data_IF_755425946684
#
_entry.id   IF_755425946684
#
_cell.length_a   1.000
_cell.length_b   1.000
_cell.length_c   1.000
_cell.angle_alpha   90.00
_cell.angle_beta   90.00
_cell.angle_gamma   90.00
#
_symmetry.space_group_name_H-M   'P 1'
#
loop_
_entity.id
_entity.type
_entity.pdbx_description
1 polymer ?
#
# COMPACT_ATOMS: atom_id res chain seq x y z
N UNK A 1 10.07 -27.31 8.91
CA UNK A 1 9.31 -26.73 8.11
C UNK A 1 10.18 -26.94 6.89
N UNK A 2 10.98 -28.25 6.91
CA UNK A 2 12.36 -28.27 5.69
C UNK A 2 11.89 -29.56 4.84
N UNK A 3 11.03 -30.37 5.17
CA UNK A 3 11.24 -31.53 4.83
C UNK A 3 8.77 -31.64 4.17
N UNK A 4 8.58 -30.55 3.86
CA UNK A 4 7.35 -30.26 3.04
C UNK A 4 7.66 -31.20 1.86
N UNK A 5 6.24 -31.24 0.76
CA UNK A 5 6.04 -30.92 -0.10
C UNK A 5 5.37 -29.69 -0.20
N UNK A 6 5.75 -28.67 -1.42
CA UNK A 6 4.91 -27.14 -1.82
C UNK A 6 4.68 -26.95 -3.47
N UNK A 7 3.55 -26.79 -3.52
CA UNK A 7 3.35 -26.40 -4.94
C UNK A 7 3.92 -24.77 -5.14
N UNK A 8 4.33 -24.68 -6.82
CA UNK A 8 4.48 -23.49 -7.43
C UNK A 8 3.65 -23.20 -8.10
N UNK A 9 3.22 -22.12 -8.76
CA UNK A 9 2.44 -21.64 -9.84
C UNK A 9 3.49 -20.56 -10.56
N UNK A 10 3.71 -20.58 -11.83
CA UNK A 10 5.16 -19.59 -12.05
C UNK A 10 4.06 -19.21 -13.85
N UNK A 11 2.85 -20.21 -14.10
CA UNK A 11 2.09 -18.80 -14.97
C UNK A 11 0.75 -18.30 -14.42
N UNK A 12 0.47 -17.27 -15.56
CA UNK A 12 -0.62 -16.53 -14.96
C UNK A 12 -1.89 -17.13 -15.03
N UNK A 13 -2.27 -18.25 -15.81
CA UNK A 13 -3.16 -19.02 -15.32
C UNK A 13 -3.36 -19.36 -14.66
N UNK A 14 -2.26 -20.10 -14.03
CA UNK A 14 -2.48 -21.23 -12.31
C UNK A 14 -2.77 -20.46 -11.38
N UNK A 15 -2.05 -18.63 -11.75
CA UNK A 15 -2.56 -18.17 -10.60
C UNK A 15 -3.68 -17.61 -10.46
N UNK A 16 -4.07 -17.56 -11.49
CA UNK A 16 -5.75 -16.40 -11.41
C UNK A 16 -6.90 -18.12 -11.31
N UNK A 17 -6.11 -19.04 -11.81
CA UNK A 17 -7.37 -20.47 -11.45
C UNK A 17 -7.15 -20.59 -9.21
N UNK A 18 -6.07 -20.27 -9.03
CA UNK A 18 -5.75 -20.64 -7.72
C UNK A 18 -6.35 -19.57 -6.82
N UNK A 19 -5.98 -18.12 -7.08
CA UNK A 19 -6.91 -17.14 -6.00
C UNK A 19 -8.50 -16.83 -6.97
N UNK A 20 -9.25 -18.14 -7.50
CA UNK A 20 -10.50 -17.68 -7.48
C UNK A 20 -11.09 -19.29 -6.74
N UNK A 21 -9.90 -20.24 -6.73
CA UNK A 21 -10.59 -21.59 -6.47
C UNK A 21 -10.93 -21.11 -4.84
N UNK A 22 -12.04 -22.40 -4.75
CA UNK A 22 -12.81 -22.34 -3.26
C UNK A 22 -12.03 -22.82 -1.72
N UNK A 23 -11.51 -24.12 -2.82
CA UNK A 23 -10.45 -25.00 -1.52
C UNK A 23 -9.27 -24.43 -1.34
N UNK A 24 -8.94 -23.61 -2.44
CA UNK A 24 -7.46 -23.16 -1.97
C UNK A 24 -7.45 -21.63 -1.02
N UNK A 25 -6.92 -21.71 -0.22
CA UNK A 25 -7.16 -20.34 0.77
C UNK A 25 -5.78 -19.99 1.98
N UNK A 26 -6.12 -18.60 1.87
CA UNK A 26 -5.17 -18.14 2.56
C UNK A 26 -5.25 -17.62 3.72
N UNK A 27 -6.56 -17.74 4.23
CA UNK A 27 -7.25 -17.59 5.27
C UNK A 27 -6.03 -18.92 6.70
N UNK A 28 -5.53 -20.00 6.53
CA UNK A 28 -4.65 -20.74 7.57
C UNK A 28 -3.55 -19.53 7.70
N UNK A 29 -2.75 -18.98 6.56
CA UNK A 29 -1.30 -18.04 6.82
C UNK A 29 -1.68 -16.59 7.65
N UNK A 30 -2.94 -16.12 6.84
CA UNK A 30 -3.53 -15.13 8.10
C UNK A 30 -3.67 -15.31 9.55
N UNK A 31 -4.28 -16.78 9.91
CA UNK A 31 -4.40 -17.28 11.43
C UNK A 31 -2.93 -17.44 12.11
N UNK A 32 -2.19 -17.73 11.11
CA UNK A 32 -0.57 -18.06 11.84
C UNK A 32 0.59 -16.50 11.98
N UNK A 33 0.31 -16.12 11.06
CA UNK A 33 0.62 -14.92 10.96
C UNK A 33 0.43 -13.80 12.31
N UNK A 34 -1.31 -14.03 12.29
CA UNK A 34 -2.17 -12.50 12.90
C UNK A 34 -1.48 -13.10 14.80
N UNK A 35 -2.05 -14.98 14.66
CA UNK A 35 -1.33 -14.99 15.98
C UNK A 35 0.34 -14.73 16.84
N UNK A 36 1.41 -14.67 15.70
CA UNK A 36 2.62 -13.85 16.03
C UNK A 36 2.62 -12.69 16.29
N UNK A 37 2.01 -11.56 15.35
CA UNK A 37 2.60 -10.41 15.27
C UNK A 37 1.64 -9.90 16.49
N UNK A 38 0.11 -10.07 16.77
CA UNK A 38 -1.09 -9.53 17.88
C UNK A 38 -0.14 -10.08 19.17
N UNK A 39 -0.59 -9.27 19.88
CA UNK A 39 -0.22 -9.35 21.06
C UNK A 39 -1.28 -9.67 22.30
N UNK A 40 -2.46 -10.18 21.63
CA UNK A 40 -3.62 -10.73 22.11
C UNK A 40 -3.78 -11.74 23.50
N UNK A 41 -4.07 -11.47 24.09
CA UNK A 41 -5.13 -12.71 24.78
C UNK A 41 -5.76 -14.02 24.46
N UNK A 42 -5.52 -15.22 24.56
CA UNK A 42 -5.50 -16.56 24.04
C UNK A 42 -7.16 -15.97 23.61
N UNK A 43 -7.86 -16.09 24.60
CA UNK A 43 -9.49 -15.88 24.40
C UNK A 43 -9.95 -15.12 22.90
N UNK A 44 -9.33 -14.17 23.13
CA UNK A 44 -9.34 -12.70 21.56
C UNK A 44 -8.66 -13.91 20.59
N UNK A 45 -7.84 -14.31 20.45
CA UNK A 45 -7.29 -14.91 19.48
C UNK A 45 -7.77 -16.16 19.12
N UNK A 46 -8.56 -17.16 20.18
CA UNK A 46 -9.69 -18.27 19.68
C UNK A 46 -10.73 -17.82 19.11
N UNK A 47 -11.58 -16.26 19.53
CA UNK A 47 -12.52 -15.86 18.73
C UNK A 47 -11.77 -15.42 17.51
N UNK A 48 -11.10 -14.71 17.14
CA UNK A 48 -10.61 -13.71 15.58
C UNK A 48 -10.48 -15.66 14.96
N UNK A 49 -10.30 -16.68 15.12
CA UNK A 49 -10.01 -17.83 14.75
C UNK A 49 -11.18 -18.93 14.13
N UNK A 50 -12.26 -18.33 14.91
CA UNK A 50 -13.74 -19.16 14.48
C UNK A 50 -13.68 -19.05 12.88
N UNK A 51 -14.44 -20.30 12.65
CA UNK A 51 -14.49 -20.15 10.98
C UNK A 51 -15.13 -18.62 10.56
N UNK A 52 -15.03 -18.23 9.68
CA UNK A 52 -15.55 -17.19 8.92
C UNK A 52 -15.27 -15.82 9.75
N UNK A 53 -15.16 -15.31 10.84
CA UNK A 53 -15.11 -14.62 11.19
C UNK A 53 -13.80 -13.25 10.74
N UNK A 54 -12.37 -14.10 10.06
CA UNK A 54 -11.32 -13.02 9.83
C UNK A 54 -12.12 -12.52 8.31
N UNK A 55 -13.35 -13.53 7.55
CA UNK A 55 -13.57 -13.40 6.56
C UNK A 55 -14.57 -12.21 6.42
N UNK A 56 -15.71 -12.31 7.54
CA UNK A 56 -15.65 -11.11 7.60
C UNK A 56 -15.41 -10.03 8.18
N UNK A 57 -14.18 -9.75 8.82
CA UNK A 57 -13.45 -8.46 8.91
C UNK A 57 -12.80 -7.78 7.51
N UNK A 58 -12.68 -8.99 6.78
CA UNK A 58 -12.00 -8.48 5.60
C UNK A 58 -13.30 -7.98 4.54
N UNK A 59 -14.37 -8.55 4.65
CA UNK A 59 -15.53 -7.99 4.19
C UNK A 59 -16.28 -6.98 4.31
N UNK A 60 -15.85 -6.68 5.97
CA UNK A 60 -15.70 -5.48 6.63
C UNK A 60 -15.31 -4.13 5.92
N UNK A 61 -13.58 -4.30 6.14
CA UNK A 61 -12.54 -3.44 5.21
C UNK A 61 -12.90 -3.37 3.86
N UNK A 62 -13.09 -4.03 3.12
CA UNK A 62 -13.34 -4.15 1.70
C UNK A 62 -14.67 -3.30 1.41
N UNK A 63 -15.51 -3.45 2.00
CA UNK A 63 -17.06 -2.36 2.00
C UNK A 63 -16.96 -0.59 2.39
N UNK A 64 -16.04 -0.66 3.24
CA UNK A 64 -15.35 1.01 3.81
C UNK A 64 -14.39 1.20 2.97
N UNK A 65 -13.58 0.79 1.85
CA UNK A 65 -12.57 1.38 1.22
C UNK A 65 -13.29 1.21 -0.32
N UNK A 66 -14.59 1.92 -0.33
CA UNK A 66 -14.95 1.89 -2.19
C UNK A 66 -16.17 3.53 -1.89
N UNK A 67 -16.71 3.52 -3.06
CA UNK A 67 -17.80 4.99 -2.48
C UNK A 67 -17.64 5.94 -2.04
N UNK A 68 -18.21 6.82 -0.91
CA UNK A 68 -18.46 7.81 -0.03
C UNK A 68 -17.40 7.80 0.86
N UNK A 69 -17.43 6.35 1.22
CA UNK A 69 -16.00 6.32 2.66
C UNK A 69 -14.99 6.54 2.17
N UNK A 70 -13.95 6.00 0.97
CA UNK A 70 -12.95 6.14 0.35
C UNK A 70 -12.93 7.67 -0.02
N UNK A 71 -14.10 8.41 -0.55
CA UNK A 71 -13.61 9.79 -1.14
C UNK A 71 -13.65 10.49 0.12
N UNK A 72 -14.09 10.08 1.30
CA UNK A 72 -13.51 10.94 2.41
C UNK A 72 -12.56 10.98 3.11
N UNK A 73 -11.40 9.35 2.77
CA UNK A 73 -10.67 8.95 3.39
C UNK A 73 -9.17 9.46 2.08
N UNK A 74 -9.46 9.94 0.92
CA UNK A 74 -9.11 10.31 -0.35
C UNK A 74 -8.79 12.29 0.18
N UNK A 75 -10.10 12.57 0.26
CA UNK A 75 -9.61 14.21 0.81
C UNK A 75 -9.02 14.25 2.06
N UNK A 76 -9.19 13.59 3.03
CA UNK A 76 -8.34 13.53 3.95
C UNK A 76 -6.79 13.22 4.23
N UNK A 77 -6.46 12.62 3.17
CA UNK A 77 -5.00 12.06 2.82
C UNK A 77 -4.61 13.63 2.00
N UNK A 78 -5.20 13.61 1.26
CA UNK A 78 -4.58 14.45 0.07
C UNK A 78 -4.83 16.07 0.87
N UNK A 79 -5.32 16.15 1.47
CA UNK A 79 -5.37 17.74 2.03
C UNK A 79 -4.75 17.69 3.53
N UNK A 80 -4.05 16.49 4.24
CA UNK A 80 -2.87 16.59 4.71
C UNK A 80 -1.61 16.54 3.72
N UNK A 81 -1.41 16.02 2.69
CA UNK A 81 -0.33 16.34 1.59
C UNK A 81 -0.40 17.76 1.19
N UNK A 82 -1.53 18.30 0.53
CA UNK A 82 -1.47 19.35 0.30
C UNK A 82 -1.10 20.88 1.58
N UNK A 83 -1.13 20.47 2.54
CA UNK A 83 -0.87 20.88 3.78
C UNK A 83 0.93 20.80 3.49
N UNK A 84 1.60 20.12 3.71
CA UNK A 84 2.73 19.56 3.66
C UNK A 84 3.17 20.62 2.18
N UNK A 85 2.56 20.38 1.08
CA UNK A 85 3.10 20.62 -0.32
C UNK A 85 3.48 22.57 -0.03
N UNK A 86 2.19 23.07 0.96
CA UNK A 86 2.19 24.30 1.25
C UNK A 86 3.53 25.08 1.91
N UNK A 87 3.99 24.17 3.07
CA UNK A 87 4.70 24.73 3.73
C UNK A 87 6.21 24.62 3.15
N UNK A 88 6.87 24.28 1.99
CA UNK A 88 7.66 24.31 0.88
C UNK A 88 7.74 25.24 0.52
N UNK A 89 8.93 26.34 0.88
CA UNK A 89 8.97 27.80 0.42
C UNK A 89 10.53 27.89 -0.02
N UNK A 90 10.65 28.01 -1.13
CA UNK A 90 12.52 28.57 -1.26
C UNK A 90 13.14 26.81 -1.87
N UNK A 91 14.68 26.66 -1.55
CA UNK A 91 14.79 25.95 -2.17
C UNK A 91 14.80 24.79 -0.63
N UNK A 92 14.26 23.65 -0.24
CA UNK A 92 14.31 22.51 0.36
C UNK A 92 15.30 21.58 0.29
N UNK A 93 16.12 21.10 1.07
CA UNK A 93 16.80 20.30 0.71
C UNK A 93 16.42 19.32 1.06
N UNK A 94 16.11 17.54 0.82
CA UNK A 94 15.45 16.45 1.66
C UNK A 94 16.78 15.94 2.12
N UNK A 95 17.35 15.57 3.41
CA UNK A 95 17.97 15.08 3.73
C UNK A 95 18.19 13.41 3.03
N UNK A 96 16.96 12.63 2.87
CA UNK A 96 16.26 10.98 2.61
C UNK A 96 14.82 11.76 1.96
N UNK A 97 15.15 11.12 0.94
CA UNK A 97 13.94 11.57 0.11
C UNK A 97 13.03 10.17 0.37
N UNK A 98 13.51 8.78 0.55
CA UNK A 98 12.41 7.59 0.89
C UNK A 98 12.08 7.70 2.42
N UNK A 99 12.70 8.56 3.10
CA UNK A 99 11.98 8.88 4.60
C UNK A 99 11.06 10.07 4.52
N UNK A 100 11.39 11.00 3.73
CA UNK A 100 10.45 12.26 3.74
C UNK A 100 9.08 11.39 3.35
N UNK A 101 9.28 11.16 1.79
CA UNK A 101 7.93 10.49 1.46
C UNK A 101 7.44 9.48 2.25
N UNK A 102 8.04 8.34 2.61
CA UNK A 102 7.48 7.36 3.67
C UNK A 102 6.94 8.22 5.27
N UNK A 103 7.52 9.32 5.82
CA UNK A 103 6.96 9.87 6.98
C UNK A 103 5.57 10.92 6.68
N UNK A 104 5.69 11.31 5.45
CA UNK A 104 4.83 12.15 4.88
C UNK A 104 3.13 11.67 4.24
N UNK A 105 3.84 10.40 3.43
CA UNK A 105 2.23 9.51 3.31
C UNK A 105 1.33 9.49 4.56
N UNK A 106 2.42 8.57 5.56
CA UNK A 106 2.23 7.50 6.72
C UNK A 106 1.49 8.35 7.46
N UNK A 107 1.86 9.55 7.87
CA UNK A 107 0.96 10.92 8.24
C UNK A 107 -0.10 11.25 7.80
N UNK A 108 -0.28 11.51 5.97
CA UNK A 108 -1.73 11.48 5.70
C UNK A 108 -2.49 10.55 5.75
N UNK A 109 -2.09 9.66 5.71
CA UNK A 109 -2.61 7.78 5.77
C UNK A 109 -3.77 7.77 6.81
N UNK A 110 -2.29 7.91 8.26
CA UNK A 110 -3.03 8.30 9.73
C UNK A 110 -4.02 9.37 10.11
N UNK A 111 -3.67 10.24 9.36
CA UNK A 111 -4.96 11.67 9.72
C UNK A 111 -6.03 11.05 8.82
N UNK A 112 -6.12 10.49 7.34
CA UNK A 112 -7.57 10.09 7.08
C UNK A 112 -8.11 8.54 7.62
N UNK A 113 -7.41 8.25 8.18
CA UNK A 113 -7.75 7.05 9.30
C UNK A 113 -8.47 7.35 11.16
N UNK A 114 -7.83 8.05 11.47
CA UNK A 114 -7.73 8.75 12.91
C UNK A 114 -8.97 10.18 12.72
N UNK A 115 -9.00 11.02 11.79
CA UNK A 115 -9.33 12.17 11.87
C UNK A 115 -8.78 13.56 12.76
N UNK A 116 -9.51 14.49 13.12
CA UNK A 116 -8.86 14.94 14.27
C UNK A 116 -8.54 15.01 15.85
N UNK A 117 -8.88 13.71 16.13
CA UNK A 117 -8.10 12.95 17.08
C UNK A 117 -6.62 12.07 16.58
N UNK A 118 -6.56 12.43 15.40
CA UNK A 118 -4.86 11.22 15.01
C UNK A 118 -3.67 11.89 16.34
N UNK A 119 -3.51 10.76 16.57
CA UNK A 119 -2.75 10.58 17.91
C UNK A 119 -1.04 10.68 17.20
N UNK A 120 -0.96 10.51 16.00
CA UNK A 120 0.60 10.06 15.25
C UNK A 120 1.03 11.21 15.35
N UNK A 121 2.58 10.98 15.63
CA UNK A 121 3.62 11.79 15.61
C UNK A 121 5.00 10.92 15.05
N UNK A 122 5.96 11.74 15.29
CA UNK A 122 7.22 11.30 14.39
C UNK A 122 7.94 10.39 15.27
N UNK A 123 7.65 10.13 16.49
CA UNK A 123 8.10 8.82 17.47
C UNK A 123 7.57 7.70 16.90
N UNK A 124 5.93 8.12 16.81
CA UNK A 124 4.85 7.13 16.41
C UNK A 124 5.17 6.12 14.95
N UNK A 125 5.82 7.40 14.04
CA UNK A 125 6.30 6.56 12.79
C UNK A 125 7.75 5.94 13.18
N UNK A 126 8.42 6.48 13.70
CA UNK A 126 9.59 5.18 14.09
C UNK A 126 9.33 4.01 14.83
N UNK A 127 8.51 3.89 15.89
CA UNK A 127 8.31 2.62 16.48
C UNK A 127 7.51 2.15 15.20
N UNK A 128 6.46 1.94 14.11
CA UNK A 128 5.99 1.53 13.31
C UNK A 128 7.42 1.04 12.39
N UNK A 129 8.33 1.98 12.32
CA UNK A 129 9.06 1.17 11.10
C UNK A 129 10.45 0.33 12.29
N UNK A 130 10.31 0.66 13.54
CA UNK A 130 11.22 -0.57 14.14
C UNK A 130 10.59 -1.69 13.92
N UNK A 131 8.91 -1.51 14.42
CA UNK A 131 8.12 -2.80 14.20
C UNK A 131 7.93 -3.81 13.21
N UNK A 132 8.02 -3.16 11.83
CA UNK A 132 8.48 -3.32 10.23
C UNK A 132 9.33 -4.61 10.72
N UNK A 133 10.32 -3.68 10.60
CA UNK A 133 11.84 -4.62 10.74
C UNK A 133 11.87 -5.46 11.37
N UNK A 134 11.09 -6.22 12.30
CA UNK A 134 10.82 -7.24 13.45
C UNK A 134 9.47 -8.23 13.42
N UNK A 135 9.08 -7.91 12.34
CA UNK A 135 7.60 -8.08 12.10
C UNK A 135 7.78 -9.63 11.32
N UNK A 136 8.78 -10.05 10.76
CA UNK A 136 9.01 -11.30 9.81
C UNK A 136 9.52 -12.15 10.99
N UNK A 137 10.54 -11.38 11.81
CA UNK A 137 10.83 -12.28 12.66
C UNK A 137 10.14 -13.09 14.11
N UNK A 138 9.05 -12.16 13.99
CA UNK A 138 7.83 -12.42 15.08
C UNK A 138 7.20 -13.88 14.14
N UNK A 139 6.88 -13.57 13.38
CA UNK A 139 6.12 -14.42 12.26
C UNK A 139 6.69 -15.80 12.58
N UNK A 140 7.91 -15.98 12.70
CA UNK A 140 8.96 -17.08 12.62
C UNK A 140 8.64 -17.94 13.89
N UNK A 141 8.12 -17.00 15.07
CA UNK A 141 7.90 -17.77 16.37
C UNK A 141 9.15 -18.23 16.69
N UNK A 142 10.26 -18.02 16.79
CA UNK A 142 11.39 -18.64 17.03
C UNK A 142 12.18 -17.00 17.94
N UNK A 143 11.60 -18.05 19.24
CA UNK A 143 12.13 -17.40 20.62
C UNK A 143 12.10 -15.58 20.44
N UNK A 144 10.91 -15.38 20.41
CA UNK A 144 10.72 -14.23 20.00
C UNK A 144 11.41 -12.72 20.45
N UNK A 145 11.08 -12.98 21.82
CA UNK A 145 11.59 -12.50 22.71
C UNK A 145 13.03 -11.83 23.05
N UNK A 146 13.69 -12.39 22.36
CA UNK A 146 15.27 -12.84 21.82
C UNK A 146 15.51 -11.96 20.49
N UNK A 147 14.79 -12.39 19.66
CA UNK A 147 15.33 -12.30 18.09
C UNK A 147 14.56 -10.71 17.98
N UNK A 148 13.40 -10.64 18.52
CA UNK A 148 13.02 -9.43 18.02
C UNK A 148 12.65 -8.63 19.02
N UNK A 149 12.86 -8.26 20.32
CA UNK A 149 12.47 -7.40 21.28
C UNK A 149 12.45 -5.99 20.91
N UNK A 150 13.05 -4.90 19.87
CA UNK A 150 12.83 -4.11 20.01
C UNK A 150 11.27 -3.55 19.14
N UNK A 151 11.12 -4.88 17.94
CA UNK A 151 9.78 -4.73 17.66
C UNK A 151 8.37 -4.95 18.64
N UNK A 152 8.70 -6.25 19.79
CA UNK A 152 7.88 -5.89 20.16
C UNK A 152 7.42 -5.11 21.57
N UNK A 153 8.86 -4.26 22.13
CA UNK A 153 8.60 -2.88 22.97
C UNK A 153 7.99 -1.86 21.90
N UNK A 154 8.12 -1.92 20.44
CA UNK A 154 7.56 -0.92 19.74
C UNK A 154 6.06 -1.13 19.43
N UNK A 155 5.71 -2.62 19.18
CA UNK A 155 4.09 -2.85 18.94
C UNK A 155 3.57 -2.39 20.61
N UNK A 156 4.46 -2.65 21.54
CA UNK A 156 3.31 -1.94 22.84
C UNK A 156 3.36 -0.71 22.79
N UNK A 157 4.38 0.06 22.17
CA UNK A 157 4.28 1.68 22.84
C UNK A 157 3.52 2.30 21.72
N UNK A 158 3.18 1.36 20.05
CA UNK A 158 1.68 2.15 19.70
C UNK A 158 0.78 1.39 20.38
N UNK A 159 0.16 -0.03 20.98
CA UNK A 159 -0.38 0.19 21.20
C UNK A 159 -0.61 0.51 22.67
N UNK A 160 -0.10 1.15 23.45
CA UNK A 160 -0.37 2.19 24.60
C UNK A 160 -0.70 3.59 24.04
N UNK A 161 -0.47 3.87 22.95
CA UNK A 161 -0.36 5.18 22.70
C UNK A 161 -1.99 5.30 21.98
N UNK A 162 -2.62 4.26 20.92
CA UNK A 162 -3.96 3.87 20.55
C UNK A 162 -4.53 3.65 21.44
N UNK A 163 -4.83 3.16 22.62
CA UNK A 163 -5.98 2.74 23.67
C UNK A 163 -6.51 3.84 24.23
N UNK A 164 -6.19 4.97 24.51
CA UNK A 164 -7.08 6.17 25.15
C UNK A 164 -8.12 6.56 24.06
N UNK A 165 -7.41 6.35 22.44
CA UNK A 165 -8.45 6.61 21.79
C UNK A 165 -9.65 5.56 21.42
N UNK A 166 -9.18 4.77 21.75
CA UNK A 166 -10.90 3.59 21.85
C UNK A 166 -11.40 3.27 22.74
N UNK A 167 -10.61 3.74 24.54
CA UNK A 167 -11.30 3.54 25.22
C UNK A 167 -12.38 5.29 25.32
N UNK A 168 -12.01 5.63 25.09
CA UNK A 168 -12.69 7.31 25.19
C UNK A 168 -13.60 7.25 23.82
N UNK A 169 -13.55 6.01 23.04
CA UNK A 169 -14.82 5.61 22.03
C UNK A 169 -14.67 6.50 21.11
N UNK A 170 -13.85 7.60 20.80
CA UNK A 170 -13.02 8.33 19.73
C UNK A 170 -13.47 7.85 18.28
N UNK A 171 -13.40 6.26 18.20
CA UNK A 171 -13.04 5.92 17.05
C UNK A 171 -14.71 5.85 16.52
N UNK A 172 -15.88 6.39 16.97
CA UNK A 172 -17.02 6.82 16.78
C UNK A 172 -17.66 7.80 15.83
N UNK A 173 -16.11 8.83 16.36
CA UNK A 173 -16.75 10.24 15.69
C UNK A 173 -16.30 10.37 14.11
N UNK A 174 -17.76 11.03 13.81
CA UNK A 174 -18.00 11.30 12.31
C UNK A 174 -16.95 11.57 11.53
N UNK A 175 -15.67 11.93 12.05
CA UNK A 175 -14.59 12.64 11.00
C UNK A 175 -13.03 11.24 11.04
N UNK A 176 -13.67 10.15 12.27
CA UNK A 176 -12.22 8.95 11.76
C UNK A 176 -13.45 8.06 10.57
N UNK A 177 -12.16 7.29 9.88
CA UNK A 177 -12.91 6.52 8.48
C UNK A 177 -13.50 5.29 8.67
N UNK A 178 -14.43 5.17 8.02
CA UNK A 178 -15.28 3.87 8.30
C UNK A 178 -15.06 2.54 8.65
N UNK A 179 -13.88 2.68 8.17
CA UNK A 179 -12.62 1.26 8.03
C UNK A 179 -12.75 1.24 9.75
N UNK A 180 -12.32 2.00 10.12
CA UNK A 180 -11.78 1.70 11.59
C UNK A 180 -13.13 1.82 12.52
N UNK A 181 -14.52 2.81 12.30
CA UNK A 181 -15.34 2.97 13.29
C UNK A 181 -15.90 1.04 13.05
N UNK A 182 -16.12 0.56 11.67
CA UNK A 182 -16.92 -0.23 11.18
C UNK A 182 -16.12 -1.67 12.11
N UNK A 183 -14.72 -1.86 12.09
CA UNK A 183 -13.97 -2.71 12.46
C UNK A 183 -13.96 -2.75 13.90
N UNK A 184 -13.64 -1.54 14.44
CA UNK A 184 -13.89 -1.60 15.99
C UNK A 184 -15.16 -2.09 16.74
N UNK A 185 -16.23 -1.41 15.56
CA UNK A 185 -17.67 -1.97 15.96
C UNK A 185 -17.92 -3.69 16.19
N UNK A 186 -17.60 -3.96 15.41
CA UNK A 186 -17.78 -5.26 14.85
C UNK A 186 -16.81 -6.46 16.10
N UNK A 187 -15.50 -6.09 16.04
CA UNK A 187 -14.42 -6.48 17.40
C UNK A 187 -15.51 -6.64 18.94
N UNK A 188 -16.01 -5.34 19.04
CA UNK A 188 -16.54 -5.05 20.36
C UNK A 188 -18.19 -6.22 19.87
N UNK A 189 -18.81 -6.42 19.06
CA UNK A 189 -19.74 -7.58 19.21
C UNK A 189 -19.12 -8.75 19.40
N UNK A 190 -17.91 -9.38 19.08
CA UNK A 190 -17.16 -10.26 19.20
C UNK A 190 -16.70 -10.30 20.75
N UNK A 191 -17.17 -9.24 21.72
CA UNK A 191 -16.97 -9.14 22.84
C UNK A 191 -15.51 -8.91 23.50
N UNK A 192 -14.65 -8.27 22.28
CA UNK A 192 -13.58 -7.55 23.10
C UNK A 192 -13.95 -6.14 23.07
N UNK A 193 -13.20 -5.69 24.36
CA UNK A 193 -13.79 -5.10 24.57
C UNK A 193 -12.26 -3.26 24.13
N UNK A 194 -12.57 -2.14 24.46
CA UNK A 194 -12.09 -1.02 23.66
C UNK A 194 -11.02 -0.98 24.44
N UNK A 195 -10.51 -1.17 25.27
CA UNK A 195 -9.14 -1.28 26.13
C UNK A 195 -7.92 -2.07 25.30
N UNK A 196 -8.93 -3.24 24.80
CA UNK A 196 -8.25 -4.40 24.21
C UNK A 196 -7.93 -4.69 22.50
N UNK A 197 -8.71 -3.14 21.77
CA UNK A 197 -8.68 -3.32 20.70
C UNK A 197 -7.62 -2.44 19.86
N UNK A 198 -6.70 -1.96 20.90
CA UNK A 198 -5.27 -0.98 20.34
C UNK A 198 -4.70 -2.11 20.68
N UNK A 199 -4.40 -3.27 20.78
CA UNK A 199 -3.60 -4.65 20.44
C UNK A 199 -3.74 -4.89 19.36
N UNK A 200 -4.84 -4.83 18.39
CA UNK A 200 -5.27 -5.04 16.74
C UNK A 200 -4.70 -4.24 16.05
N UNK A 201 -5.74 -3.22 16.23
CA UNK A 201 -6.24 -2.17 15.28
C UNK A 201 -5.06 -1.15 14.72
N UNK A 202 -3.69 -0.96 15.78
CA UNK A 202 -2.15 -0.42 15.51
C UNK A 202 -1.75 -1.34 13.91
N UNK A 203 -2.46 -2.50 13.31
CA UNK A 203 -2.46 -3.15 12.08
C UNK A 203 -2.75 -2.42 10.95
N UNK A 204 -3.86 -1.53 11.08
CA UNK A 204 -4.25 -0.65 10.00
C UNK A 204 -3.89 0.13 9.20
N UNK A 205 -3.22 1.44 10.24
CA UNK A 205 -2.18 2.02 9.62
C UNK A 205 -0.48 1.61 9.57
N UNK A 206 -0.65 0.25 10.21
CA UNK A 206 0.87 -0.26 9.45
C UNK A 206 0.75 -0.86 7.65
N UNK A 207 -0.73 -1.65 7.52
CA UNK A 207 -0.75 -2.36 6.75
C UNK A 207 -1.15 -1.33 5.68
N UNK A 208 -1.68 -0.05 5.49
CA UNK A 208 -2.23 1.30 4.67
C UNK A 208 -1.14 1.73 3.79
N UNK A 209 0.31 1.74 5.13
CA UNK A 209 1.39 2.33 4.53
C UNK A 209 2.67 1.53 4.27
N UNK A 210 2.76 0.13 4.76
CA UNK A 210 3.85 -0.23 4.35
C UNK A 210 4.22 -0.44 3.17
N UNK A 211 3.16 -0.96 1.83
CA UNK A 211 3.36 -0.84 0.70
C UNK A 211 3.39 0.43 0.11
N UNK A 212 2.25 1.22 0.45
CA UNK A 212 2.01 2.69 -0.36
C UNK A 212 3.28 3.34 -0.05
N UNK A 213 4.12 3.79 0.88
CA UNK A 213 4.95 4.35 0.74
C UNK A 213 6.43 4.07 0.30
N UNK A 214 6.76 2.74 -0.17
CA UNK A 214 7.32 2.51 -1.29
C UNK A 214 6.77 2.73 -2.65
N UNK A 215 5.85 2.09 -2.96
CA UNK A 215 5.43 2.68 -4.41
C UNK A 215 5.29 4.20 -5.00
N UNK A 216 4.74 4.76 -3.59
CA UNK A 216 4.63 5.93 -3.81
C UNK A 216 6.21 6.80 -4.68
N UNK A 217 7.20 6.52 -4.00
CA UNK A 217 8.76 6.56 -3.61
C UNK A 217 9.47 6.25 -4.85
N UNK A 218 9.03 5.20 -5.58
CA UNK A 218 9.21 4.47 -6.61
C UNK A 218 8.21 5.20 -8.00
N UNK A 219 7.40 5.55 -7.65
CA UNK A 219 6.26 6.58 -9.06
C UNK A 219 7.34 7.89 -9.07
N UNK A 220 7.50 8.56 -7.61
CA UNK A 220 8.58 9.65 -7.26
C UNK A 220 9.92 9.69 -8.13
N UNK A 221 10.50 8.65 -7.80
CA UNK A 221 12.18 8.38 -8.39
C UNK A 221 11.72 8.10 -9.91
N UNK A 222 10.74 7.32 -10.58
CA UNK A 222 11.28 6.71 -11.94
C UNK A 222 10.55 7.94 -12.76
N UNK A 223 9.47 9.16 -12.10
CA UNK A 223 9.45 9.94 -12.63
C UNK A 223 9.92 11.14 -13.01
N UNK A 224 10.38 11.75 -11.44
CA UNK A 224 11.46 12.73 -11.19
C UNK A 224 13.20 12.94 -11.73
N UNK A 225 13.64 11.61 -11.87
CA UNK A 225 14.59 11.08 -12.57
C UNK A 225 14.55 11.71 -14.03
N UNK A 226 13.76 11.54 -14.54
CA UNK A 226 13.45 11.73 -16.24
C UNK A 226 12.90 12.78 -16.47
N UNK A 227 13.25 14.31 -16.97
CA UNK A 227 12.90 15.42 -16.91
C UNK A 227 11.49 15.37 -18.49
N UNK A 228 11.90 14.52 -19.41
CA UNK A 228 10.25 13.93 -20.27
C UNK A 228 9.58 13.75 -19.72
N UNK A 229 9.39 12.55 -18.94
CA UNK A 229 8.44 12.33 -18.06
C UNK A 229 7.62 13.23 -16.87
N UNK A 230 8.25 14.16 -16.46
CA UNK A 230 7.69 14.91 -15.67
C UNK A 230 7.22 16.11 -16.56
N UNK A 231 7.61 16.51 -17.79
CA UNK A 231 7.02 17.26 -18.78
C UNK A 231 5.81 16.79 -18.99
N UNK A 232 5.72 15.33 -19.13
CA UNK A 232 4.14 14.87 -19.66
C UNK A 232 3.61 15.00 -18.71
N UNK A 233 3.61 14.16 -17.60
CA UNK A 233 2.95 14.30 -16.45
C UNK A 233 2.30 15.59 -16.18
N UNK A 234 2.91 17.08 -16.16
CA UNK A 234 2.53 18.16 -15.93
C UNK A 234 1.39 18.42 -17.14
N UNK A 235 2.04 18.07 -18.52
CA UNK A 235 0.96 18.41 -19.87
C UNK A 235 -0.53 17.82 -19.15
N UNK A 236 -0.32 16.57 -18.72
CA UNK A 236 -1.90 15.84 -18.11
C UNK A 236 -2.28 16.25 -17.27
N UNK A 237 -1.62 16.62 -15.90
CA UNK A 237 -2.22 17.07 -14.64
C UNK A 237 -2.86 19.32 -14.70
N UNK A 238 -1.96 19.80 -15.56
CA UNK A 238 -2.76 20.93 -15.93
C UNK A 238 -3.98 21.29 -16.48
N UNK A 239 -5.15 20.19 -17.54
CA UNK A 239 -5.86 19.90 -18.28
C UNK A 239 -6.88 19.52 -17.09
N UNK A 240 -6.63 19.19 -15.57
CA UNK A 240 -7.45 18.72 -14.68
C UNK A 240 -7.45 19.29 -13.70
N UNK A 241 -6.19 20.52 -13.16
CA UNK A 241 -6.31 21.73 -12.20
C UNK A 241 -7.23 22.85 -12.58
N UNK A 242 -7.65 23.40 -10.88
CA UNK A 242 -8.16 24.64 -11.79
C UNK A 242 -7.85 25.80 -10.64
N UNK A 243 -7.37 26.74 -11.47
CA UNK A 243 -6.70 28.01 -11.10
C UNK A 243 -7.72 28.95 -10.38
N UNK A 244 -8.08 29.40 -9.16
CA UNK A 244 -8.57 30.46 -8.62
C UNK A 244 -7.59 31.39 -8.29
N UNK A 245 -8.33 32.64 -8.47
CA UNK A 245 -7.58 33.98 -7.76
C UNK A 245 -7.89 33.78 -5.76
N UNK A 246 -6.92 34.17 -5.36
CA UNK A 246 -7.20 34.22 -3.58
C UNK A 246 -6.35 35.28 -3.16
N UNK A 247 -6.88 35.53 -1.56
CA UNK A 247 -6.17 36.95 -1.17
C UNK A 247 -5.27 37.05 -1.41
N UNK A 248 -4.43 35.95 -0.74
CA UNK A 248 -2.97 36.03 -0.80
C UNK A 248 -1.92 35.19 -2.46
N UNK A 249 -2.58 35.32 -3.28
CA UNK A 249 -2.19 34.70 -4.54
C UNK A 249 -3.11 33.86 -4.99
N UNK A 250 -2.68 32.35 -5.16
CA UNK A 250 -3.64 31.71 -6.00
C UNK A 250 -3.81 30.28 -5.35
N UNK A 251 -4.92 29.78 -5.57
CA UNK A 251 -5.59 28.37 -5.40
C UNK A 251 -5.57 27.74 -6.61
N UNK A 252 -4.69 26.27 -6.53
CA UNK A 252 -4.84 25.35 -7.47
C UNK A 252 -4.97 24.24 -6.93
N UNK A 253 -6.47 23.76 -7.43
CA UNK A 253 -6.98 22.67 -7.13
C UNK A 253 -7.43 21.76 -7.82
N UNK A 254 -6.54 20.50 -7.68
CA UNK A 254 -6.70 19.00 -8.39
C UNK A 254 -7.71 17.64 -8.07
N UNK A 255 -8.67 17.92 -9.00
CA UNK A 255 -9.93 16.82 -9.28
C UNK A 255 -8.89 15.49 -8.79
N UNK A 256 -8.89 14.90 -8.04
CA UNK A 256 -8.45 13.47 -7.39
C UNK A 256 -9.13 12.31 -8.34
N UNK A 257 -10.20 12.45 -8.51
CA UNK A 257 -11.14 11.06 -9.24
C UNK A 257 -10.86 11.15 -10.93
N UNK A 258 -9.93 12.50 -10.84
CA UNK A 258 -10.06 12.56 -12.48
C UNK A 258 -8.89 12.23 -12.53
N UNK A 259 -7.80 12.28 -11.90
CA UNK A 259 -6.64 11.54 -12.12
C UNK A 259 -6.21 10.20 -12.84
N UNK A 260 -6.85 9.70 -12.99
CA UNK A 260 -7.08 7.92 -13.06
C UNK A 260 -7.24 7.95 -14.77
N UNK A 261 -8.65 8.63 -14.91
CA UNK A 261 -9.05 8.74 -16.77
C UNK A 261 -8.32 9.97 -17.37
N UNK A 262 -8.20 11.09 -16.85
CA UNK A 262 -7.60 12.06 -17.55
C UNK A 262 -6.58 12.30 -17.75
N UNK A 263 -5.43 11.50 -16.80
CA UNK A 263 -4.17 11.38 -16.64
C UNK A 263 -3.39 10.12 -17.07
N UNK A 264 -3.40 9.90 -18.73
CA UNK A 264 -2.92 8.36 -18.48
C UNK A 264 -1.86 7.94 -18.70
N UNK A 265 -0.77 9.03 -18.79
CA UNK A 265 0.69 8.50 -18.86
C UNK A 265 1.42 8.82 -17.15
N UNK A 266 0.67 9.35 -15.84
CA UNK A 266 1.02 9.13 -14.40
C UNK A 266 0.20 8.33 -14.26
N UNK A 267 -1.19 7.31 -14.53
CA UNK A 267 -1.69 6.34 -14.40
C UNK A 267 -0.52 5.20 -14.86
N UNK A 268 0.06 4.90 -15.73
CA UNK A 268 0.86 4.12 -16.68
C UNK A 268 2.04 4.06 -15.93
N UNK A 269 2.93 5.16 -15.81
CA UNK A 269 3.99 5.44 -14.45
C UNK A 269 3.72 4.92 -13.22
N UNK A 270 2.36 4.59 -12.73
CA UNK A 270 2.41 3.82 -11.70
C UNK A 270 2.08 2.30 -11.69
N UNK A 271 1.17 2.23 -12.78
CA UNK A 271 1.26 0.78 -12.76
C UNK A 271 2.21 -0.27 -13.93
N UNK A 272 3.42 0.81 -14.36
CA UNK A 272 4.94 0.13 -13.99
C UNK A 272 5.70 0.21 -13.02
N UNK A 273 5.50 0.81 -11.98
CA UNK A 273 6.17 0.89 -10.81
C UNK A 273 5.87 -0.36 -9.87
N UNK A 274 3.96 -0.77 -10.77
CA UNK A 274 4.15 -1.94 -9.95
C UNK A 274 4.31 -2.80 -10.17
N UNK A 275 4.67 -2.65 -11.99
CA UNK A 275 4.86 -4.29 -12.18
C UNK A 275 6.24 -4.32 -11.76
N UNK A 276 7.33 -3.09 -11.79
CA UNK A 276 8.73 -3.27 -11.68
C UNK A 276 8.96 -3.59 -10.16
N UNK A 277 8.67 -3.22 -9.21
CA UNK A 277 8.89 -2.69 -7.64
C UNK A 277 7.70 -3.84 -6.97
N UNK A 278 6.77 -4.43 -7.57
CA UNK A 278 6.25 -5.79 -6.36
C UNK A 278 6.95 -7.18 -6.40
N UNK A 279 7.19 -7.15 -5.48
CA UNK A 279 7.69 -8.36 -5.17
C UNK A 279 7.30 -9.32 -4.24
N UNK A 280 5.67 -9.15 -4.61
CA UNK A 280 4.60 -9.77 -3.78
C UNK A 280 4.79 -11.34 -3.80
N UNK A 281 4.93 -12.28 -2.62
CA UNK A 281 4.31 -13.49 -2.79
C UNK A 281 3.49 -14.09 -2.39
N UNK A 282 2.29 -14.82 -2.93
CA UNK A 282 0.75 -15.47 -2.88
C UNK A 282 1.69 -16.69 -2.13
N UNK A 283 0.71 -16.70 -0.90
CA UNK A 283 0.44 -17.91 -0.10
C UNK A 283 -0.87 -18.86 -0.05
N UNK A 284 -1.13 -19.82 -0.23
CA UNK A 284 -2.19 -20.62 -0.09
C UNK A 284 -1.99 -21.81 0.28
N UNK A 285 -3.03 -22.52 1.17
CA UNK A 285 -3.21 -23.99 1.63
C UNK A 285 -3.82 -24.61 1.06
N UNK A 286 -4.32 -25.87 0.57
CA UNK A 286 -4.47 -26.56 -0.05
C UNK A 286 -5.83 -27.21 1.16
N UNK A 287 -7.18 -27.10 1.35
CA UNK A 287 -7.88 -27.29 2.32
C UNK A 287 -8.46 -28.64 2.13
N UNK A 288 -8.73 -28.98 0.91
CA UNK A 288 -9.30 -30.07 0.49
C UNK A 288 -8.81 -30.59 -1.05
N UNK A 289 -8.64 -32.31 -1.29
CA UNK A 289 -7.62 -32.55 -3.20
C UNK A 289 -8.60 -31.98 -3.98
N UNK A 290 -7.98 -30.42 -4.63
CA UNK A 290 -8.46 -29.78 -5.53
C UNK A 290 -7.70 -29.96 -7.05
N UNK A 291 -8.38 -30.26 -8.42
CA UNK A 291 -7.92 -29.84 -9.35
C UNK A 291 -7.53 -28.55 -9.74
N UNK A 292 -6.57 -27.96 -10.13
CA UNK A 292 -6.25 -27.15 -11.39
C UNK A 292 -6.04 -27.25 -12.94
N UNK A 293 -6.65 -26.35 -13.56
CA UNK A 293 -6.57 -26.41 -15.03
C UNK A 293 -6.03 -25.17 -15.49
N UNK A 294 -4.87 -25.31 -16.33
CA UNK A 294 -4.18 -24.63 -16.98
C UNK A 294 -5.29 -24.10 -18.50
N UNK A 295 -4.52 -22.75 -18.95
CA UNK A 295 -4.84 -22.62 -20.28
C UNK A 295 -4.72 -23.64 -21.32
N UNK A 296 -4.25 -24.37 -21.68
CA UNK A 296 -3.90 -25.50 -22.80
C UNK A 296 -4.78 -27.24 -22.34
N UNK A 297 -5.48 -26.81 -20.85
CA UNK A 297 -6.39 -28.07 -20.31
C UNK A 297 -5.86 -28.71 -20.06
N UNK A 298 -4.37 -28.79 -19.09
CA UNK A 298 -3.41 -29.59 -18.30
C UNK A 298 -3.91 -29.20 -17.20
N UNK A 299 -4.60 -30.58 -16.33
CA UNK A 299 -5.05 -30.34 -14.98
C UNK A 299 -3.95 -31.15 -14.31
N UNK A 300 -3.75 -30.29 -12.91
CA UNK A 300 -2.86 -30.36 -11.52
C UNK A 300 -3.55 -30.85 -10.54
N UNK A 301 -3.66 -32.27 -10.06
CA UNK A 301 -4.01 -32.52 -8.62
C UNK A 301 -3.31 -31.89 -7.60
N UNK A 302 -4.06 -31.25 -7.11
CA UNK A 302 -3.23 -30.62 -5.62
C UNK A 302 -3.71 -31.58 -4.33
N UNK A 303 -2.94 -31.86 -3.56
CA UNK A 303 -3.64 -32.60 -2.15
C UNK A 303 -3.42 -31.53 -1.09
N UNK A 304 -4.47 -32.03 -0.16
CA UNK A 304 -5.33 -30.95 0.99
C UNK A 304 -3.92 -31.18 2.26
N UNK A 305 -3.48 -30.40 2.66
CA UNK A 305 -2.45 -30.03 3.33
C UNK A 305 -1.10 -29.75 3.01
N UNK A 306 -1.49 -29.34 1.76
CA UNK A 306 0.00 -29.00 0.93
C UNK A 306 0.30 -27.52 0.87
N UNK A 307 1.46 -26.73 0.83
CA UNK A 307 1.14 -25.11 0.63
C UNK A 307 1.51 -24.89 -0.97
N UNK A 308 0.85 -23.88 -1.39
CA UNK A 308 0.90 -23.30 -2.62
C UNK A 308 1.96 -21.92 -2.84
N UNK A 309 2.54 -21.18 -3.38
CA UNK A 309 2.85 -20.28 -3.74
C UNK A 309 3.27 -19.70 -5.11
N UNK A 310 3.54 -18.56 -5.11
CA UNK A 310 3.88 -17.94 -6.48
C UNK A 310 4.30 -16.95 -6.33
N UNK A 311 5.38 -16.27 -6.96
CA UNK A 311 5.51 -15.25 -7.19
C UNK A 311 5.34 -13.92 -8.03
N UNK A 312 4.53 -13.02 -7.95
CA UNK A 312 4.77 -11.51 -8.80
C UNK A 312 5.52 -11.21 -9.73
N UNK A 313 7.19 -11.19 -9.09
CA UNK A 313 8.25 -11.13 -9.53
C UNK A 313 8.55 -11.91 -11.14
N UNK A 314 7.89 -12.87 -10.65
CA UNK A 314 7.66 -14.14 -12.24
C UNK A 314 6.96 -13.53 -13.28
N UNK A 315 5.72 -13.55 -13.11
CA UNK A 315 4.82 -13.27 -14.24
C UNK A 315 5.02 -11.57 -14.85
N UNK A 316 5.76 -10.97 -13.78
CA UNK A 316 5.72 -9.45 -13.94
C UNK A 316 7.28 -9.09 -14.69
N UNK A 317 8.29 -10.26 -15.07
CA UNK A 317 9.23 -9.69 -15.78
C UNK A 317 9.16 -11.05 -16.76
N UNK A 318 8.15 -11.56 -16.89
CA UNK A 318 7.92 -12.61 -18.33
C UNK A 318 8.06 -12.20 -19.80
N UNK A 319 8.81 -12.18 -20.35
CA UNK A 319 9.58 -11.65 -21.86
C UNK A 319 8.53 -11.87 -22.48
N UNK A 320 7.74 -13.02 -22.89
CA UNK A 320 6.94 -13.44 -24.00
C UNK A 320 5.32 -12.30 -23.67
N UNK A 321 5.10 -11.76 -22.33
CA UNK A 321 4.40 -10.72 -21.97
C UNK A 321 4.39 -9.34 -22.09
N UNK A 322 6.00 -8.77 -21.64
CA UNK A 322 6.27 -7.62 -21.52
C UNK A 322 7.78 -7.60 -22.37
N UNK A 323 7.76 -7.81 -23.00
CA UNK A 323 8.82 -7.82 -24.09
C UNK A 323 10.23 -8.00 -23.50
N UNK A 324 11.59 -8.40 -24.32
CA UNK A 324 12.83 -8.52 -23.74
C UNK A 324 13.15 -7.56 -22.56
N UNK A 325 12.68 -6.34 -23.19
CA UNK A 325 13.19 -4.94 -22.33
C UNK A 325 12.08 -5.30 -20.97
N UNK A 326 11.64 -6.43 -20.30
CA UNK A 326 10.77 -6.29 -19.19
C UNK A 326 11.68 -5.94 -17.93
N UNK A 327 12.90 -5.58 -17.98
CA UNK A 327 13.53 -5.05 -16.90
C UNK A 327 13.79 -3.43 -16.39
N UNK A 328 13.54 -2.73 -18.25
CA UNK A 328 13.44 -1.61 -17.49
C UNK A 328 11.99 -0.75 -17.92
N UNK A 329 12.36 0.21 -16.73
CA UNK A 329 10.82 1.29 -16.40
C UNK A 329 10.40 1.76 -18.00
N UNK A 330 9.32 1.31 -18.42
CA UNK A 330 8.16 1.81 -19.71
C UNK A 330 7.03 2.10 -19.63
N UNK A 331 6.18 3.16 -18.86
CA UNK A 331 4.70 3.40 -18.52
C UNK A 331 3.87 3.43 -20.48
N UNK A 332 4.80 3.56 -21.15
CA UNK A 332 4.01 3.03 -22.40
C UNK A 332 3.63 1.59 -22.73
N UNK A 333 3.99 1.33 -22.04
CA UNK A 333 3.28 -0.37 -21.91
C UNK A 333 2.11 -0.34 -21.43
N UNK A 334 1.36 0.63 -21.29
CA UNK A 334 -0.14 0.53 -20.79
C UNK A 334 -0.52 1.41 -21.47
N UNK A 335 0.35 1.85 -22.79
CA UNK A 335 -0.90 3.18 -23.24
C UNK A 335 -0.87 2.56 -24.86
N UNK A 336 -2.31 2.85 -25.32
CA UNK A 336 -2.56 2.88 -26.66
C UNK A 336 -2.09 0.88 -26.71
N UNK A 337 -2.79 0.13 -26.10
CA UNK A 337 -1.98 -1.20 -26.02
C UNK A 337 -3.30 -2.31 -26.66
N UNK A 338 -3.05 -3.02 -27.88
CA UNK A 338 -3.94 -3.78 -28.07
C UNK A 338 -4.81 -4.44 -27.33
N UNK A 339 -6.10 -5.10 -26.89
CA UNK A 339 -7.18 -5.68 -26.62
C UNK A 339 -6.68 -7.11 -26.09
N UNK A 340 -5.96 -8.13 -27.19
CA UNK A 340 -5.35 -9.11 -26.69
C UNK A 340 -4.74 -9.08 -26.08
N UNK A 341 -3.57 -7.85 -25.84
CA UNK A 341 -2.09 -7.61 -25.29
C UNK A 341 -2.33 -6.97 -23.60
N UNK A 342 -3.40 -6.22 -23.70
CA UNK A 342 -3.74 -5.74 -22.16
C UNK A 342 -4.47 -6.44 -21.58
N UNK A 343 -5.14 -7.81 -22.18
CA UNK A 343 -5.76 -8.98 -21.40
C UNK A 343 -4.76 -10.03 -20.95
N UNK A 344 -3.39 -9.92 -21.70
CA UNK A 344 -2.50 -10.58 -21.17
C UNK A 344 -1.73 -10.22 -20.03
N UNK A 345 -1.08 -9.39 -19.93
CA UNK A 345 -0.67 -8.01 -19.39
C UNK A 345 -1.72 -7.84 -18.05
N UNK A 346 -2.61 -7.51 -18.15
CA UNK A 346 -3.78 -8.04 -16.69
C UNK A 346 -3.65 -8.96 -16.04
N UNK A 347 -3.53 -10.36 -16.90
CA UNK A 347 -3.90 -11.65 -16.08
C UNK A 347 -2.36 -11.61 -15.39
N UNK A 348 -0.91 -10.82 -15.91
CA UNK A 348 0.25 -11.43 -15.60
C UNK A 348 0.36 -10.32 -14.18
N UNK A 349 -0.09 -9.19 -14.41
CA UNK A 349 0.09 -8.07 -13.40
C UNK A 349 -1.05 -7.94 -12.08
N UNK A 350 -0.30 -8.70 -10.73
CA UNK A 350 -0.92 -9.14 -9.67
C UNK A 350 -0.72 -8.57 -8.53
N UNK A 351 0.02 -7.30 -8.15
CA UNK A 351 0.39 -6.09 -7.46
C UNK A 351 0.08 -6.11 -6.04
N UNK A 352 -1.21 -6.41 -5.87
CA UNK A 352 -2.44 -6.52 -5.36
C UNK A 352 -3.02 -7.49 -4.64
N UNK A 353 -2.54 -9.07 -5.40
CA UNK A 353 -3.32 -9.77 -5.35
C UNK A 353 -4.48 -10.19 -6.18
N UNK A 354 -4.89 -10.96 -5.72
CA UNK A 354 -6.22 -11.02 -6.55
C UNK A 354 -7.41 -12.57 -6.05
N UNK A 355 -8.24 -12.55 -6.46
CA UNK A 355 -9.87 -13.33 -5.89
C UNK A 355 -10.35 -12.77 -4.96
N UNK A 356 -10.54 -13.55 -3.75
CA UNK A 356 -11.55 -13.15 -2.81
C UNK A 356 -10.27 -12.29 -1.51
N UNK A 357 -8.74 -12.44 -1.84
CA UNK A 357 -8.08 -11.75 -1.38
C UNK A 357 -7.14 -10.34 -1.36
N UNK A 358 -7.93 -9.97 -2.74
CA UNK A 358 -7.37 -8.56 -3.29
C UNK A 358 -7.37 -7.65 -2.47
N UNK A 359 -6.26 -6.62 -2.49
CA UNK A 359 -6.27 -5.64 -1.29
C UNK A 359 -7.44 -4.43 -1.64
N UNK A 360 -7.99 -4.60 -0.14
CA UNK A 360 -9.03 -3.87 -0.23
C UNK A 360 -8.50 -2.14 0.04
N UNK A 361 -7.17 -1.97 -0.11
CA UNK A 361 -7.02 -0.65 -0.09
C UNK A 361 -6.26 0.00 -1.54
N UNK A 362 -6.36 -0.76 -2.58
CA UNK A 362 -5.19 -0.30 -3.72
C UNK A 362 -5.98 1.09 -4.35
N UNK A 363 -7.32 1.18 -4.51
CA UNK A 363 -7.78 2.55 -4.60
C UNK A 363 -7.46 3.80 -4.25
N UNK A 364 -7.29 3.66 -2.73
CA UNK A 364 -6.79 4.64 -2.14
C UNK A 364 -5.43 4.41 -1.80
N UNK A 365 -4.59 3.49 -2.05
CA UNK A 365 -2.82 4.14 -2.24
C UNK A 365 -2.80 4.23 -3.57
N UNK A 366 -3.41 4.25 -4.38
CA UNK A 366 -3.58 4.51 -5.96
C UNK A 366 -3.81 6.17 -6.04
N UNK A 367 -4.30 6.86 -4.93
CA UNK A 367 -5.00 8.32 -5.21
C UNK A 367 -3.88 8.66 -4.58
N UNK A 368 -3.59 8.64 -3.40
CA UNK A 368 -2.87 9.19 -2.79
C UNK A 368 -1.04 8.81 -3.43
N UNK A 369 -1.11 8.67 -4.03
CA UNK A 369 0.39 8.41 -5.14
C UNK A 369 0.03 9.19 -6.40
N UNK A 370 -1.04 8.65 -7.31
CA UNK A 370 -0.72 9.73 -8.02
C UNK A 370 -1.69 11.69 -7.95
N UNK A 371 -2.40 11.55 -6.75
CA UNK A 371 -2.38 12.60 -6.30
C UNK A 371 -1.26 13.47 -5.62
N UNK A 372 -0.23 12.96 -4.93
CA UNK A 372 1.23 14.34 -4.72
C UNK A 372 2.00 13.69 -5.59
N UNK A 373 1.93 13.51 -6.65
CA UNK A 373 2.78 13.25 -7.64
C UNK A 373 2.30 14.24 -8.71
N UNK A 374 1.33 14.56 -8.66
CA UNK A 374 0.38 15.01 -9.53
C UNK A 374 0.96 16.66 -9.42
N UNK A 375 0.96 16.70 -8.35
CA UNK A 375 0.72 18.36 -7.73
C UNK A 375 2.09 18.73 -7.76
N UNK A 376 3.48 17.72 -6.95
CA UNK A 376 4.60 18.33 -7.74
C UNK A 376 4.99 17.98 -8.70
N UNK A 377 5.03 17.37 -9.87
CA UNK A 377 5.17 17.73 -11.48
C UNK A 377 4.43 18.92 -11.50
N UNK A 378 3.50 19.49 -11.27
CA UNK A 378 2.72 20.65 -11.95
C UNK A 378 3.07 21.85 -11.14
N UNK A 379 3.96 21.92 -10.17
CA UNK A 379 4.56 22.98 -9.58
C UNK A 379 5.27 23.00 -8.73
N UNK A 380 6.47 22.23 -9.13
CA UNK A 380 7.61 21.98 -8.12
C UNK A 380 8.69 21.39 -9.28
N UNK A 381 10.23 22.21 -9.12
CA UNK A 381 11.53 21.81 -9.61
C UNK A 381 12.12 21.09 -8.39
N UNK A 382 12.11 19.72 -8.72
CA UNK A 382 12.87 18.66 -8.22
C UNK A 382 14.27 18.06 -8.23
N UNK A 383 15.27 18.65 -8.00
CA UNK A 383 16.76 18.42 -8.55
C UNK A 383 17.31 17.29 -7.18
N UNK A 384 18.27 16.37 -8.42
CA UNK A 384 19.04 15.35 -7.43
C UNK A 384 18.22 13.65 -7.95
N UNK A 385 17.22 13.96 -8.27
CA UNK A 385 16.81 12.28 -8.20
C UNK A 385 17.25 11.50 -9.45
N UNK A 386 17.80 10.33 -8.20
CA UNK A 386 18.05 9.07 -9.14
C UNK A 386 17.48 8.06 -8.55
N UNK A 387 17.57 7.03 -9.33
CA UNK A 387 16.48 5.89 -9.35
C UNK A 387 17.73 4.80 -8.37
N UNK A 388 17.46 4.63 -7.20
CA UNK A 388 18.24 3.94 -6.65
C UNK A 388 18.10 2.44 -7.00
N UNK A 389 18.82 1.24 -6.42
CA UNK A 389 19.18 -0.14 -6.15
C UNK A 389 17.96 -0.46 -5.55
N UNK A 390 17.09 -1.91 -5.88
CA UNK A 390 15.91 -2.10 -5.20
C UNK A 390 16.14 -3.30 -4.57
N UNK A 391 16.28 -3.29 -3.16
CA UNK A 391 15.93 -4.46 -2.28
C UNK A 391 14.80 -5.41 -1.53
N UNK A 392 15.14 -6.03 -2.05
CA UNK A 392 13.68 -7.03 -0.95
C UNK A 392 12.76 -6.55 -0.26
N UNK A 393 11.42 -6.79 -0.19
CA UNK A 393 10.66 -6.32 0.63
C UNK A 393 11.34 -6.99 1.89
N UNK A 394 11.08 -6.72 3.35
CA UNK A 394 10.89 -7.56 4.56
C UNK A 394 9.72 -8.20 4.55
N UNK A 395 10.00 -9.53 5.29
CA UNK A 395 9.31 -10.68 5.36
C UNK A 395 7.63 -10.06 5.39
N UNK A 396 6.84 -10.03 4.64
CA UNK A 396 5.21 -9.57 4.66
C UNK A 396 5.31 -8.46 3.94
N UNK A 397 5.96 -7.72 3.51
CA UNK A 397 5.83 -6.55 2.66
C UNK A 397 5.94 -7.42 1.50
N UNK A 398 5.51 -6.47 0.47
CA UNK A 398 4.79 -6.37 -0.96
C UNK A 398 5.54 -6.07 -1.86
N UNK A 399 6.69 -4.55 -1.87
CA UNK A 399 6.60 -4.05 -2.60
C UNK A 399 8.27 -3.90 -2.38
N UNK A 400 9.14 -3.97 -3.17
CA UNK A 400 10.44 -3.51 -3.09
C UNK A 400 10.91 -1.72 -2.58
N UNK A 401 12.05 -2.55 -1.86
CA UNK A 401 12.85 -1.09 -0.81
C UNK A 401 13.97 -0.05 -1.84
N UNK A 402 14.25 1.28 -1.48
CA UNK A 402 15.22 1.36 -2.37
C UNK A 402 16.43 0.77 -1.02
N UNK A 403 17.51 0.66 -1.97
CA UNK A 403 19.27 0.21 -1.20
C UNK A 403 19.47 1.84 -0.09
N UNK A 404 19.49 0.88 0.76
CA UNK A 404 20.06 2.08 2.05
C UNK A 404 21.26 2.81 2.14
N UNK A 405 22.25 2.76 1.14
CA UNK A 405 23.28 3.09 0.61
C UNK A 405 23.15 4.45 0.17
N UNK A 406 22.08 4.70 -0.66
CA UNK A 406 21.85 6.05 -1.76
C UNK A 406 20.42 6.43 -1.89
N UNK A 407 19.43 5.90 -0.73
CA UNK A 407 18.08 5.78 -0.92
C UNK A 407 17.75 8.22 -1.40
N UNK A 408 18.29 8.78 -2.22
CA UNK A 408 18.18 9.59 -2.18
C UNK A 408 18.71 10.64 -1.86
N UNK A 409 20.13 10.86 -1.78
CA UNK A 409 20.86 11.60 -1.28
C UNK A 409 21.06 12.96 -2.48
N UNK A 410 20.60 14.22 -1.71
CA UNK A 410 20.99 15.43 -2.12
C UNK A 410 19.60 15.96 -3.19
N UNK A 411 18.21 14.94 -2.83
CA UNK A 411 17.26 15.80 -3.52
C UNK A 411 16.93 17.09 -2.94
N UNK A 412 16.66 17.88 -3.83
CA UNK A 412 16.17 19.38 -3.38
C UNK A 412 14.91 19.45 -4.17
N UNK A 413 13.91 20.34 -3.15
CA UNK A 413 12.59 20.45 -3.45
C UNK A 413 12.60 21.76 -3.72
N UNK A 414 11.77 23.00 -4.43
CA UNK A 414 11.71 24.44 -4.93
C UNK A 414 10.36 23.76 -5.56
N UNK A 415 9.67 25.23 -5.27
CA UNK A 415 8.16 25.56 -5.82
C UNK A 415 8.73 25.92 -7.67
N UNK A 416 8.36 25.77 -8.85
CA UNK A 416 8.81 26.21 -9.66
C UNK A 416 8.64 27.13 -10.12
N UNK A 417 9.07 28.23 -10.93
CA UNK A 417 9.15 29.72 -11.29
C UNK A 417 7.85 29.99 -12.10
N UNK A 418 7.27 30.86 -11.40
CA UNK A 418 5.88 31.34 -11.56
C UNK A 418 4.76 30.10 -11.12
N UNK A 419 5.12 29.76 -9.62
CA UNK A 419 4.22 28.69 -9.16
C UNK A 419 4.43 29.33 -7.43
N UNK A 420 5.18 30.01 -6.90
CA UNK A 420 5.70 30.63 -5.94
C UNK A 420 4.45 31.03 -5.08
N UNK A 421 3.48 31.56 -5.79
CA UNK A 421 1.97 31.93 -4.91
C UNK A 421 0.86 30.89 -4.96
N UNK A 422 1.04 29.87 -5.18
CA UNK A 422 0.10 28.90 -5.19
C UNK A 422 0.36 28.14 -4.05
N UNK A 423 -1.18 28.05 -3.71
CA UNK A 423 -2.00 27.23 -2.41
C UNK A 423 -2.28 26.30 -3.18
N UNK A 424 -1.69 24.71 -3.21
CA UNK A 424 -2.20 23.93 -3.05
C UNK A 424 -3.59 23.00 -2.54
N UNK A 425 -5.01 22.96 -3.39
CA UNK A 425 -5.58 21.96 -3.10
C UNK A 425 -6.11 20.85 -3.09
N UNK A 426 -7.07 19.86 -2.71
CA UNK A 426 -7.63 18.37 -3.39
C UNK A 426 -8.61 18.34 -3.13
N UNK A 427 -9.83 18.21 -4.35
CA UNK A 427 -11.31 17.62 -4.22
C UNK A 427 -11.38 15.85 -5.04
N UNK A 428 -11.88 15.64 -4.12
CA UNK A 428 -12.31 13.89 -4.35
C UNK A 428 -13.89 13.59 -5.15
#
# INVERSE_FOLDING_TARGET
MLHGKMYVANSPSLIAAAMCHGDISFEPFQIEASSAVLDLPKHHIDTLMQPGILHQIEKTMAANLRQEALQKMNHAALKYLAGVLNTINGISPLSDGFEWIKGTLTMATATALYGKDNMWDAKMLEDLWTFEKGAGLLVMKVAPNLVAPKAIAARKRMSDLIRPFYQARKDENSDVAKILQDRARYLRELGMPSEDLSQTEFLIPFAATLNTASNLFWTFAEVFSRPEYVERVRQEVIRVAVETKSETGRDVTINAKSLEADCPFLGACFREVLRLHSAQIGNRRIMKDATLEDTDGRQYLLKKGTNMQWSASVTHFMPEIWGDDAASFKPERFLDVDPRDEKRRRGALIPFGGGRHLCPGRHFAQTETLGFVSALALGFDVDGVEVPAAEAPPLGGATRRPASDRAAENIKLSRRKGWEDVTWRFVC
#
